data_IF_787598704967
#
_entry.id   IF_787598704967
#
_cell.length_a   1.000
_cell.length_b   1.000
_cell.length_c   1.000
_cell.angle_alpha   90.00
_cell.angle_beta   90.00
_cell.angle_gamma   90.00
#
_symmetry.space_group_name_H-M   'P 1'
#
loop_
_entity.id
_entity.type
_entity.pdbx_description
1 polymer ?
#
# COMPACT_ATOMS: atom_id res chain seq x y z
N UNK A 1 30.61 -27.53 -40.42
CA UNK A 1 31.60 -26.99 -40.40
C UNK A 1 31.10 -25.58 -39.44
N UNK A 2 31.12 -25.16 -38.46
CA UNK A 2 30.60 -23.83 -37.67
C UNK A 2 30.53 -22.65 -38.66
N UNK A 3 29.94 -21.73 -39.15
CA UNK A 3 30.51 -20.50 -39.57
C UNK A 3 30.57 -19.76 -37.79
N UNK A 4 31.99 -18.90 -37.97
CA UNK A 4 32.44 -18.41 -36.61
C UNK A 4 31.54 -17.03 -37.05
N UNK A 5 30.07 -17.05 -35.89
CA UNK A 5 28.99 -15.80 -35.97
C UNK A 5 30.30 -14.92 -35.60
N UNK A 6 30.87 -14.48 -36.07
CA UNK A 6 31.22 -12.57 -36.44
C UNK A 6 29.95 -11.75 -35.90
N UNK A 7 30.41 -11.84 -34.37
CA UNK A 7 29.14 -10.38 -33.85
C UNK A 7 29.23 -9.30 -34.72
N UNK A 8 29.22 -8.82 -35.31
CA UNK A 8 28.80 -7.57 -35.93
C UNK A 8 28.75 -6.23 -34.97
N UNK A 9 29.44 -4.88 -35.07
CA UNK A 9 28.67 -3.92 -34.34
C UNK A 9 26.84 -3.71 -34.63
N UNK A 10 26.91 -3.82 -35.04
CA UNK A 10 25.05 -3.59 -35.55
C UNK A 10 24.36 -4.46 -35.02
N UNK A 11 24.54 -5.72 -34.59
CA UNK A 11 24.01 -6.95 -33.67
C UNK A 11 24.15 -6.46 -32.13
N UNK A 12 24.90 -5.97 -31.76
CA UNK A 12 25.11 -5.25 -30.45
C UNK A 12 24.31 -3.84 -30.43
N UNK A 13 24.33 -3.59 -31.15
CA UNK A 13 23.26 -2.41 -30.87
C UNK A 13 22.18 -2.35 -31.43
N UNK A 14 21.67 -3.63 -32.06
CA UNK A 14 20.55 -3.83 -32.25
C UNK A 14 20.14 -4.54 -30.58
N UNK A 15 20.68 -5.33 -29.97
CA UNK A 15 20.35 -5.96 -28.59
C UNK A 15 20.55 -5.29 -27.37
N UNK A 16 21.27 -3.86 -27.36
CA UNK A 16 21.35 -2.89 -26.96
C UNK A 16 19.68 -2.09 -26.59
N UNK A 17 19.66 -1.90 -28.20
CA UNK A 17 18.16 -0.94 -28.36
C UNK A 17 16.97 -2.04 -27.92
N UNK A 18 17.12 -3.52 -28.34
CA UNK A 18 15.57 -3.90 -27.86
C UNK A 18 15.89 -4.23 -26.10
N UNK A 19 16.69 -4.42 -25.54
CA UNK A 19 17.19 -4.48 -24.30
C UNK A 19 16.42 -3.31 -23.59
N UNK A 20 16.88 -2.13 -23.68
CA UNK A 20 16.55 -1.20 -23.70
C UNK A 20 14.71 -0.38 -23.98
N UNK A 21 14.14 -1.25 -25.39
CA UNK A 21 12.84 -0.77 -25.12
C UNK A 21 12.16 -1.96 -24.22
N UNK A 22 12.58 -3.05 -23.67
CA UNK A 22 12.06 -3.91 -22.98
C UNK A 22 12.18 -3.84 -21.69
N UNK A 23 13.34 -2.92 -21.11
CA UNK A 23 13.58 -2.27 -20.17
C UNK A 23 12.50 -1.49 -19.39
N UNK A 24 12.31 -0.01 -20.74
CA UNK A 24 10.91 0.57 -20.53
C UNK A 24 9.61 0.30 -20.76
N UNK A 25 9.22 -1.20 -21.37
CA UNK A 25 8.15 -1.17 -21.17
C UNK A 25 7.98 -2.03 -19.34
N UNK A 26 8.84 -2.59 -19.21
CA UNK A 26 8.95 -3.01 -17.80
C UNK A 26 9.11 -1.90 -16.81
N UNK A 27 9.78 -0.53 -16.96
CA UNK A 27 9.97 0.17 -16.22
C UNK A 27 8.75 1.16 -16.22
N UNK A 28 7.68 1.26 -17.28
CA UNK A 28 6.73 1.86 -17.37
C UNK A 28 5.78 0.83 -16.68
N UNK A 29 5.33 -0.16 -16.58
CA UNK A 29 4.57 -1.23 -16.18
C UNK A 29 4.74 -0.84 -14.29
N UNK A 30 5.53 -1.15 -14.15
CA UNK A 30 6.33 -0.93 -12.84
C UNK A 30 5.88 0.64 -12.07
N UNK A 31 6.36 1.09 -12.73
CA UNK A 31 6.13 2.85 -12.60
C UNK A 31 4.35 3.12 -12.60
N UNK A 32 3.23 2.92 -13.38
CA UNK A 32 2.17 2.18 -13.38
C UNK A 32 1.69 2.25 -12.53
N UNK A 33 2.18 0.93 -11.76
CA UNK A 33 1.73 -0.18 -10.70
C UNK A 33 1.92 0.85 -9.33
N UNK A 34 3.60 1.74 -9.31
CA UNK A 34 4.10 2.52 -8.03
C UNK A 34 2.77 3.60 -7.48
N UNK A 35 2.17 4.08 -8.84
CA UNK A 35 1.91 5.11 -9.09
C UNK A 35 0.07 4.57 -8.38
N UNK A 36 -0.09 3.78 -9.07
CA UNK A 36 -1.88 3.50 -8.42
C UNK A 36 -1.83 3.12 -7.17
N UNK A 37 -0.71 2.49 -6.51
CA UNK A 37 -0.45 1.87 -4.93
C UNK A 37 -0.02 2.99 -4.02
N UNK A 38 0.83 3.84 -5.15
CA UNK A 38 1.50 5.41 -4.11
C UNK A 38 -0.29 6.62 -4.52
N UNK A 39 -0.93 6.48 -4.86
CA UNK A 39 -2.08 7.55 -4.74
C UNK A 39 -3.34 7.12 -4.62
N UNK A 40 -3.30 5.48 -4.38
CA UNK A 40 -4.74 4.92 -3.25
C UNK A 40 -4.58 4.84 -2.06
N UNK A 41 -3.33 5.34 -1.25
CA UNK A 41 -3.46 5.95 -0.21
C UNK A 41 -3.75 4.12 0.47
N UNK A 42 -3.62 3.52 0.28
CA UNK A 42 -4.02 2.12 0.50
C UNK A 42 -3.08 1.52 2.36
N UNK A 43 -1.73 2.92 2.32
CA UNK A 43 -1.49 2.63 3.71
C UNK A 43 -2.34 3.05 5.10
N UNK A 44 -3.22 4.02 4.25
CA UNK A 44 -3.70 4.69 5.87
C UNK A 44 -5.55 4.94 5.69
N UNK A 45 -6.35 4.02 5.25
CA UNK A 45 -7.84 3.95 5.90
C UNK A 45 -8.26 2.99 6.76
N UNK A 46 -7.40 1.80 6.73
CA UNK A 46 -7.46 1.15 8.14
C UNK A 46 -6.62 1.73 9.61
N UNK A 47 -5.13 2.63 9.29
CA UNK A 47 -4.46 2.91 10.41
C UNK A 47 -5.43 4.60 10.53
N UNK A 48 -5.89 5.53 9.75
CA UNK A 48 -6.45 6.34 9.92
C UNK A 48 -7.92 6.32 11.18
N UNK A 49 -8.77 4.85 10.19
CA UNK A 49 -9.57 4.53 11.46
C UNK A 49 -9.43 4.37 12.68
N UNK A 50 -8.37 3.52 13.18
CA UNK A 50 -7.45 3.46 14.11
C UNK A 50 -7.21 4.42 14.96
N UNK A 51 -6.99 5.27 14.15
CA UNK A 51 -6.06 6.86 14.75
C UNK A 51 -7.65 7.91 15.16
N UNK A 52 -7.93 7.77 14.64
CA UNK A 52 -9.78 8.05 14.92
C UNK A 52 -10.62 7.82 16.12
N UNK A 53 -10.33 6.52 16.36
CA UNK A 53 -11.10 5.80 17.35
C UNK A 53 -10.27 6.16 18.77
N UNK A 54 -9.03 5.52 18.44
CA UNK A 54 -7.90 6.51 19.63
C UNK A 54 -8.45 7.42 20.26
N UNK A 55 -8.37 8.76 19.13
CA UNK A 55 -8.79 10.00 19.25
C UNK A 55 -10.17 10.27 20.22
N UNK A 56 -11.25 9.49 19.66
CA UNK A 56 -12.46 9.29 20.44
C UNK A 56 -12.54 8.76 21.52
N UNK A 57 -11.88 7.75 21.81
CA UNK A 57 -11.71 7.02 23.01
C UNK A 57 -11.06 8.13 24.23
N UNK A 58 -9.45 9.11 23.98
CA UNK A 58 -9.36 9.56 24.31
C UNK A 58 -10.00 10.88 24.93
N UNK A 59 -11.12 11.38 24.08
CA UNK A 59 -12.10 12.28 24.57
C UNK A 59 -12.94 12.03 25.38
N UNK A 60 -13.82 10.70 24.99
CA UNK A 60 -14.39 10.26 25.81
C UNK A 60 -14.09 9.82 27.44
N UNK A 61 -12.81 9.21 28.02
CA UNK A 61 -12.38 9.56 29.00
C UNK A 61 -11.79 10.10 29.58
N UNK A 62 -11.26 11.45 28.73
CA UNK A 62 -10.53 12.55 29.72
C UNK A 62 -11.78 12.58 30.59
N UNK A 63 -13.06 13.22 30.69
CA UNK A 63 -13.69 14.08 31.70
C UNK A 63 -13.80 12.77 33.26
N UNK A 64 -13.32 11.62 32.76
CA UNK A 64 -13.15 10.41 34.46
C UNK A 64 -11.95 10.16 34.69
N UNK A 65 -11.15 10.10 33.97
CA UNK A 65 -9.60 9.82 34.18
C UNK A 65 -8.51 10.53 34.24
N UNK A 66 -8.55 12.06 33.95
CA UNK A 66 -8.07 12.84 33.26
C UNK A 66 -6.79 12.69 32.00
N UNK A 67 -6.45 13.61 31.73
CA UNK A 67 -6.04 13.71 30.53
C UNK A 67 -4.57 12.66 29.65
N UNK A 68 -3.94 12.76 31.22
CA UNK A 68 -3.10 11.50 30.82
C UNK A 68 -3.25 10.25 31.52
N UNK A 69 -3.96 10.04 31.75
CA UNK A 69 -4.40 8.35 31.55
C UNK A 69 -5.34 8.11 30.63
N UNK A 70 -6.10 9.53 29.99
CA UNK A 70 -6.68 8.99 28.81
C UNK A 70 -6.09 8.74 27.77
N UNK A 71 -4.66 9.30 27.70
CA UNK A 71 -3.74 9.23 26.03
C UNK A 71 -3.18 7.45 26.43
N UNK A 72 -2.93 7.27 27.35
CA UNK A 72 -2.57 5.69 27.90
C UNK A 72 -3.50 4.97 27.48
N UNK A 73 -4.59 4.96 28.05
CA UNK A 73 -6.19 4.05 27.92
C UNK A 73 -6.35 4.01 26.56
N UNK A 74 -6.66 4.77 25.80
CA UNK A 74 -7.32 5.06 24.37
C UNK A 74 -6.79 4.01 23.25
N UNK A 75 -5.29 4.23 23.14
CA UNK A 75 -4.71 3.12 22.12
C UNK A 75 -5.06 1.96 22.36
N UNK A 76 -4.79 1.05 24.04
CA UNK A 76 -5.00 -0.49 24.87
C UNK A 76 -6.58 -0.40 24.33
N UNK A 77 -7.58 0.24 24.68
CA UNK A 77 -8.94 -0.32 24.17
C UNK A 77 -9.10 -0.05 22.78
N UNK A 78 -8.39 0.15 21.87
CA UNK A 78 -8.62 0.52 20.88
C UNK A 78 -7.97 -0.67 19.76
N UNK A 79 -7.24 -1.28 20.39
CA UNK A 79 -6.91 -2.53 20.19
C UNK A 79 -7.06 -3.93 20.49
N UNK A 80 -7.76 -3.57 21.94
CA UNK A 80 -9.25 -4.52 22.24
C UNK A 80 -10.37 -4.65 21.50
N UNK A 81 -10.86 -3.80 20.50
CA UNK A 81 -12.00 -3.60 19.66
C UNK A 81 -11.91 -5.03 18.81
N UNK A 82 -12.71 -5.56 18.59
CA UNK A 82 -12.65 -7.11 17.41
C UNK A 82 -13.07 -6.04 15.94
N UNK A 83 -12.51 -5.69 15.22
CA UNK A 83 -12.92 -4.96 13.86
C UNK A 83 -14.37 -6.17 13.31
N UNK A 84 -15.13 -5.50 13.63
CA UNK A 84 -15.98 -5.96 13.02
C UNK A 84 -16.90 -5.86 11.80
N UNK A 85 -15.76 -4.96 11.07
CA UNK A 85 -15.94 -5.65 9.55
C UNK A 85 -16.42 -6.88 9.10
N UNK A 86 -15.70 -7.73 9.22
CA UNK A 86 -16.06 -9.43 9.17
C UNK A 86 -17.36 -9.90 9.48
N UNK A 87 -18.14 -9.04 9.87
CA UNK A 87 -19.66 -9.80 10.10
C UNK A 87 -20.80 -9.29 9.23
N UNK A 88 -20.00 -8.62 8.33
CA UNK A 88 -21.30 -7.93 6.91
C UNK A 88 -20.39 -7.98 6.03
N UNK A 89 -20.71 -9.65 5.15
CA UNK A 89 -20.06 -9.62 4.19
C UNK A 89 -20.69 -8.94 2.61
N UNK A 90 -22.06 -8.55 3.16
CA UNK A 90 -22.66 -7.68 2.25
C UNK A 90 -22.03 -6.02 1.64
N UNK A 91 -21.64 -5.60 2.74
CA UNK A 91 -20.67 -4.49 2.56
C UNK A 91 -19.20 -4.34 2.33
N UNK A 92 -18.80 -5.50 2.90
CA UNK A 92 -16.80 -5.76 2.14
C UNK A 92 -16.63 -5.48 0.67
N UNK A 93 -17.41 -5.94 0.07
CA UNK A 93 -17.44 -6.49 -1.49
C UNK A 93 -17.56 -5.30 -2.63
N UNK A 94 -18.13 -4.04 -2.17
CA UNK A 94 -17.94 -2.65 -2.96
C UNK A 94 -16.49 -1.96 -2.42
N UNK A 95 -15.95 -1.74 -1.18
CA UNK A 95 -14.92 -1.24 -0.89
C UNK A 95 -13.81 -1.67 -0.65
N UNK A 96 -13.87 -2.95 -0.99
CA UNK A 96 -12.16 -4.17 -1.33
C UNK A 96 -11.88 -4.11 -2.31
N UNK A 97 -12.47 -3.23 -3.68
CA UNK A 97 -12.00 -3.08 -4.75
C UNK A 97 -11.72 -2.05 -4.92
N UNK A 98 -10.93 -0.93 -4.45
CA UNK A 98 -10.56 0.49 -4.78
C UNK A 98 -9.52 0.56 -3.99
#
# INVERSE_FOLDING_TARGET
>A
MPMLTEVSVDQILFALLNGTIYGLLLFMVSAGLTLIFGMMGVLNFAHASFYMLGAYFAYTLEPLTGFWLAIILAPILVAGTPDDLNARPEITDEWLAV
#
